data_IF_657315051542
#
_entry.id   IF_657315051542
#
_cell.length_a   1.000
_cell.length_b   1.000
_cell.length_c   1.000
_cell.angle_alpha   90.00
_cell.angle_beta   90.00
_cell.angle_gamma   90.00
#
_symmetry.space_group_name_H-M   'P 1'
#
loop_
_entity.id
_entity.type
_entity.pdbx_description
1 polymer ?
#
# COMPACT_ATOMS: atom_id res chain seq x y z
N UNK A 1 22.63 20.69 -3.37
CA UNK A 1 22.38 19.81 -4.79
C UNK A 1 22.03 18.85 -4.68
N UNK A 2 20.83 18.07 -5.06
CA UNK A 2 20.98 16.29 -5.20
C UNK A 2 21.92 15.53 -5.34
N UNK A 3 22.60 14.94 -4.92
CA UNK A 3 23.78 13.70 -5.23
C UNK A 3 23.12 12.59 -6.17
N UNK A 4 22.54 13.31 -7.05
CA UNK A 4 21.96 12.26 -8.62
C UNK A 4 23.08 10.99 -9.07
N UNK A 5 24.08 11.62 -8.69
CA UNK A 5 25.71 10.79 -9.27
C UNK A 5 25.91 9.46 -8.31
N UNK A 6 25.29 9.90 -7.12
CA UNK A 6 25.84 9.10 -5.82
C UNK A 6 24.88 7.67 -5.74
N UNK A 7 22.87 8.23 -6.10
CA UNK A 7 22.21 7.37 -6.00
C UNK A 7 21.96 7.08 -7.57
N UNK A 8 22.66 7.03 -8.67
CA UNK A 8 22.63 6.17 -9.72
C UNK A 8 23.91 4.98 -9.45
N UNK A 9 24.85 5.67 -9.02
CA UNK A 9 25.95 5.01 -8.61
C UNK A 9 25.24 3.46 -7.72
N UNK A 10 24.71 3.96 -6.52
CA UNK A 10 23.97 2.85 -5.36
C UNK A 10 22.89 1.69 -6.38
N UNK A 11 22.61 2.45 -7.24
CA UNK A 11 21.30 1.78 -8.11
C UNK A 11 20.03 2.14 -7.52
N UNK A 12 19.83 3.26 -6.74
CA UNK A 12 18.13 3.92 -6.22
C UNK A 12 17.81 4.18 -7.63
N UNK A 13 16.55 4.35 -7.54
CA UNK A 13 15.38 5.45 -8.37
C UNK A 13 15.95 6.58 -8.45
N UNK A 14 15.92 6.80 -9.56
CA UNK A 14 16.84 8.52 -9.85
C UNK A 14 15.29 9.61 -9.72
N UNK A 15 13.73 8.52 -9.89
CA UNK A 15 12.76 9.84 -10.44
C UNK A 15 11.69 8.82 -9.06
N UNK A 16 10.14 9.76 -9.11
CA UNK A 16 9.41 9.02 -8.18
C UNK A 16 8.49 8.14 -9.02
N UNK A 17 8.87 8.14 -10.17
CA UNK A 17 7.65 7.78 -11.04
C UNK A 17 7.31 5.78 -10.79
N UNK A 18 7.98 5.12 -9.85
CA UNK A 18 7.52 3.54 -9.51
C UNK A 18 6.22 3.87 -8.30
N UNK A 19 7.10 5.33 -7.05
CA UNK A 19 6.20 5.75 -6.43
C UNK A 19 4.73 6.31 -6.65
N UNK A 20 4.78 6.92 -7.53
CA UNK A 20 3.91 7.83 -8.29
C UNK A 20 2.90 6.69 -9.29
N UNK A 21 3.02 6.30 -9.96
CA UNK A 21 2.55 4.59 -9.93
C UNK A 21 2.02 4.02 -8.70
N UNK A 22 2.76 3.37 -8.28
CA UNK A 22 2.05 2.85 -6.56
C UNK A 22 0.85 3.40 -5.91
N UNK A 23 0.98 4.88 -6.08
CA UNK A 23 0.06 5.35 -5.54
C UNK A 23 -1.12 5.74 -6.54
N UNK A 24 -0.65 6.17 -7.55
CA UNK A 24 -2.04 5.31 -8.34
C UNK A 24 -2.58 4.29 -8.17
N UNK A 25 -2.27 3.51 -8.68
CA UNK A 25 -3.16 1.78 -8.77
C UNK A 25 -3.45 1.34 -7.37
N UNK A 26 -2.42 1.98 -6.34
CA UNK A 26 -3.33 1.59 -4.82
C UNK A 26 -3.99 2.14 -4.35
N UNK A 27 -3.98 3.81 -4.54
CA UNK A 27 -5.06 4.44 -3.78
C UNK A 27 -5.65 5.02 -4.54
N UNK A 28 -5.77 5.57 -5.92
CA UNK A 28 -6.61 6.62 -6.66
C UNK A 28 -7.57 5.37 -7.42
N UNK A 29 -7.18 4.61 -7.98
CA UNK A 29 -8.14 3.46 -8.85
C UNK A 29 -9.05 2.91 -7.60
N UNK A 30 -8.81 2.97 -6.47
CA UNK A 30 -9.59 2.27 -5.86
C UNK A 30 -10.37 2.96 -4.37
N UNK A 31 -9.94 4.11 -4.34
CA UNK A 31 -10.75 5.44 -3.67
C UNK A 31 -11.18 6.33 -4.16
N UNK A 32 -10.53 6.84 -5.29
CA UNK A 32 -11.48 8.04 -6.27
C UNK A 32 -12.03 7.16 -7.35
N UNK A 33 -13.38 7.47 -6.94
CA UNK A 33 -14.51 6.73 -7.49
C UNK A 33 -15.75 7.92 -7.23
N UNK A 34 -16.50 7.93 -8.27
CA UNK A 34 -17.50 8.98 -7.95
C UNK A 34 -18.55 8.70 -6.89
N UNK A 35 -18.99 9.50 -6.34
CA UNK A 35 -20.25 9.88 -4.92
C UNK A 35 -18.93 8.76 -4.10
N UNK A 36 -17.78 8.89 -4.07
CA UNK A 36 -17.22 7.71 -3.08
C UNK A 36 -16.92 8.73 -1.85
N UNK A 37 -17.04 8.59 -0.51
CA UNK A 37 -16.98 9.55 0.53
C UNK A 37 -15.94 8.97 1.79
N UNK A 38 -15.56 9.10 1.92
CA UNK A 38 -14.61 8.55 3.29
C UNK A 38 -14.23 9.29 4.35
N UNK A 39 -14.41 9.38 5.82
CA UNK A 39 -13.96 9.77 6.60
C UNK A 39 -12.52 9.57 6.40
N UNK A 40 -11.83 10.70 7.21
CA UNK A 40 -9.89 10.15 7.10
C UNK A 40 -9.68 8.83 7.93
N UNK A 41 -10.29 8.74 8.99
CA UNK A 41 -9.99 7.28 9.85
C UNK A 41 -10.40 6.07 9.23
N UNK A 42 -11.50 6.35 8.70
CA UNK A 42 -11.90 4.79 7.93
C UNK A 42 -10.99 5.02 6.61
N UNK A 43 -11.02 5.79 5.59
CA UNK A 43 -9.52 5.86 4.56
C UNK A 43 -8.68 5.00 4.76
N UNK A 44 -7.90 5.84 6.26
CA UNK A 44 -6.83 4.82 6.96
C UNK A 44 -6.73 3.23 7.16
N UNK A 45 -7.91 3.42 7.88
CA UNK A 45 -8.20 1.84 8.00
C UNK A 45 -7.90 1.06 6.58
N UNK A 46 -8.72 1.38 5.98
CA UNK A 46 -8.96 0.65 4.54
C UNK A 46 -7.86 0.59 3.48
N UNK A 47 -7.08 1.82 3.74
CA UNK A 47 -5.66 2.25 3.15
C UNK A 47 -4.87 0.97 3.56
N UNK A 48 -4.44 0.92 4.98
CA UNK A 48 -3.59 -0.23 5.71
C UNK A 48 -3.99 -1.38 5.35
N UNK A 49 -5.33 -2.15 5.34
CA UNK A 49 -5.78 -3.20 5.00
C UNK A 49 -5.43 -3.73 3.44
N UNK A 50 -5.72 -2.49 2.48
CA UNK A 50 -5.44 -3.12 1.32
C UNK A 50 -3.89 -2.79 0.82
N UNK A 51 -2.79 -2.17 1.46
CA UNK A 51 -1.61 -2.10 1.49
C UNK A 51 -1.08 -3.22 2.27
N UNK A 52 -1.14 -3.93 3.06
CA UNK A 52 -1.36 -4.71 3.96
C UNK A 52 -1.20 -6.63 3.06
N UNK A 53 -2.21 -6.21 2.32
CA UNK A 53 -2.86 -7.22 1.08
C UNK A 53 -2.07 -7.18 -0.10
N UNK A 54 -1.60 -6.13 -0.83
CA UNK A 54 -0.84 -6.03 -2.02
C UNK A 54 0.51 -6.35 -1.49
N UNK A 55 1.00 -6.27 -0.45
CA UNK A 55 2.21 -6.86 0.08
C UNK A 55 2.41 -8.24 0.63
N UNK A 56 1.44 -9.16 0.75
CA UNK A 56 1.56 -10.15 1.09
C UNK A 56 1.54 -10.38 2.34
N UNK A 57 1.69 -9.13 3.73
CA UNK A 57 1.67 -8.67 4.65
C UNK A 57 0.27 -8.84 5.66
N UNK A 58 -0.53 -9.65 4.73
CA UNK A 58 -2.10 -9.49 5.16
C UNK A 58 -2.08 -10.71 7.22
N UNK A 59 -1.30 -11.86 7.09
CA UNK A 59 -1.66 -12.53 8.07
C UNK A 59 -1.05 -11.62 9.65
N UNK A 60 0.30 -11.01 9.12
CA UNK A 60 0.93 -10.31 10.53
C UNK A 60 0.05 -9.34 10.82
N UNK A 61 -0.60 -8.59 9.96
CA UNK A 61 -1.70 -7.26 10.65
C UNK A 61 -2.50 -7.46 11.82
N UNK A 62 -3.01 -9.19 11.57
CA UNK A 62 -3.99 -9.59 12.46
C UNK A 62 -3.19 -10.32 13.34
N UNK A 63 -2.10 -10.98 13.85
CA UNK A 63 -1.47 -12.22 14.22
C UNK A 63 -2.36 -11.69 15.92
N UNK A 64 -2.72 -10.84 16.37
CA UNK A 64 -3.71 -10.83 17.65
C UNK A 64 -4.66 -11.62 17.16
N UNK A 65 -5.57 -11.92 16.24
CA UNK A 65 -6.94 -12.48 16.16
C UNK A 65 -6.50 -13.75 15.09
N UNK A 66 -5.52 -15.06 15.87
CA UNK A 66 -5.48 -15.63 14.59
C UNK A 66 -6.82 -16.61 14.29
N UNK A 67 -7.84 -16.96 15.07
CA UNK A 67 -9.06 -18.22 14.86
C UNK A 67 -9.84 -17.58 13.86
N UNK A 68 -9.91 -16.40 13.10
CA UNK A 68 -11.08 -15.81 12.61
C UNK A 68 -10.38 -15.65 11.18
N UNK A 69 -9.07 -15.84 10.52
CA UNK A 69 -8.62 -15.24 9.72
C UNK A 69 -7.66 -16.44 8.70
N UNK A 70 -7.56 -17.50 8.78
CA UNK A 70 -6.96 -18.66 8.22
C UNK A 70 -8.20 -18.80 6.78
N UNK A 71 -9.32 -18.74 7.08
CA UNK A 71 -10.31 -18.62 6.20
C UNK A 71 -10.23 -17.56 4.95
N UNK A 72 -9.97 -16.52 5.84
CA UNK A 72 -10.09 -15.27 4.58
C UNK A 72 -8.43 -14.73 4.78
N UNK A 73 -7.66 -15.26 4.31
CA UNK A 73 -6.22 -14.52 4.35
C UNK A 73 -6.29 -14.47 2.67
N UNK A 74 -6.00 -13.23 2.25
CA UNK A 74 -5.66 -13.21 0.64
C UNK A 74 -4.72 -14.19 0.24
N UNK A 75 -3.37 -14.22 1.21
CA UNK A 75 -1.99 -14.79 1.01
C UNK A 75 -2.16 -16.41 0.76
N UNK A 76 -3.38 -16.73 0.75
CA UNK A 76 -3.31 -18.63 0.31
C UNK A 76 -3.77 -18.75 -1.10
#
# INVERSE_FOLDING_TARGET
HLQYRQFKKQGFPIGSGRVESACKWLIEQCFKGTGMRWSETGFNHLLHLRLAWVNGRFDPLFAEHPLTLYLYSPNR
#
